data_IF_695221293276
#
_entry.id   IF_695221293276
#
_cell.length_a   1.000
_cell.length_b   1.000
_cell.length_c   1.000
_cell.angle_alpha   90.00
_cell.angle_beta   90.00
_cell.angle_gamma   90.00
#
_symmetry.space_group_name_H-M   'P 1'
#
loop_
_entity.id
_entity.type
_entity.pdbx_description
1 polymer ?
#
# COMPACT_ATOMS: atom_id res chain seq x y z
N UNK A 1 -37.81 -57.85 -71.62
CA UNK A 1 -37.93 -56.37 -71.17
C UNK A 1 -36.56 -55.37 -71.00
N UNK A 2 -36.48 -55.28 -72.39
CA UNK A 2 -36.58 -53.59 -72.89
C UNK A 2 -37.12 -53.05 -71.97
N UNK A 3 -36.83 -51.51 -71.98
CA UNK A 3 -35.72 -50.67 -72.79
C UNK A 3 -35.39 -49.36 -71.70
N UNK A 4 -34.53 -49.09 -71.68
CA UNK A 4 -33.41 -47.68 -72.49
C UNK A 4 -34.23 -46.36 -71.70
N UNK A 5 -33.65 -45.65 -71.64
CA UNK A 5 -33.78 -44.18 -71.65
C UNK A 5 -34.80 -43.36 -70.60
N UNK A 6 -34.22 -42.23 -69.86
CA UNK A 6 -33.76 -40.97 -70.38
C UNK A 6 -33.14 -40.09 -69.47
N UNK A 7 -32.24 -39.09 -69.52
CA UNK A 7 -32.21 -38.14 -68.28
C UNK A 7 -32.52 -36.80 -68.23
N UNK A 8 -32.76 -36.65 -67.02
CA UNK A 8 -33.21 -34.86 -66.85
C UNK A 8 -32.29 -34.70 -65.71
N UNK A 9 -31.50 -33.85 -65.45
CA UNK A 9 -30.87 -32.38 -65.38
C UNK A 9 -31.21 -32.06 -64.09
N UNK A 10 -30.15 -30.98 -63.08
CA UNK A 10 -30.13 -30.33 -62.33
C UNK A 10 -28.70 -30.18 -61.82
N UNK A 11 -28.39 -29.17 -62.94
CA UNK A 11 -26.88 -28.25 -62.54
C UNK A 11 -27.72 -26.97 -62.22
N UNK A 12 -27.10 -26.88 -60.97
CA UNK A 12 -27.34 -25.69 -60.04
C UNK A 12 -26.74 -24.87 -61.04
N UNK A 13 -27.32 -24.36 -62.01
CA UNK A 13 -27.03 -22.75 -62.68
C UNK A 13 -26.16 -21.92 -61.88
N UNK A 14 -24.69 -21.81 -62.16
CA UNK A 14 -24.08 -20.64 -62.37
C UNK A 14 -24.36 -19.93 -63.17
N UNK A 15 -25.58 -18.98 -63.98
CA UNK A 15 -25.64 -18.49 -64.66
C UNK A 15 -24.58 -17.49 -65.21
N UNK A 16 -23.77 -18.39 -66.08
CA UNK A 16 -22.56 -17.53 -67.02
C UNK A 16 -23.20 -16.65 -67.75
N UNK A 17 -24.38 -15.83 -67.86
CA UNK A 17 -24.73 -14.89 -67.92
C UNK A 17 -23.37 -13.92 -68.34
N UNK A 18 -22.85 -13.99 -69.61
CA UNK A 18 -21.38 -12.89 -69.47
C UNK A 18 -22.40 -11.58 -69.29
N UNK A 19 -22.68 -11.01 -68.42
CA UNK A 19 -22.69 -9.54 -67.94
C UNK A 19 -21.86 -8.84 -68.90
N UNK A 20 -22.16 -7.97 -69.54
CA UNK A 20 -21.09 -6.71 -70.78
C UNK A 20 -19.83 -6.39 -69.79
N UNK A 21 -19.03 -6.18 -69.82
CA UNK A 21 -17.96 -5.81 -69.29
C UNK A 21 -18.23 -4.16 -68.62
N UNK A 22 -18.99 -3.71 -69.10
CA UNK A 22 -19.22 -2.28 -68.76
C UNK A 22 -20.24 -2.61 -67.65
N UNK A 23 -21.01 -3.58 -67.76
CA UNK A 23 -22.21 -3.94 -66.86
C UNK A 23 -21.75 -4.48 -65.34
N UNK A 24 -20.41 -5.20 -65.30
CA UNK A 24 -19.92 -5.88 -64.69
C UNK A 24 -18.72 -4.99 -63.47
N UNK A 25 -18.35 -4.30 -64.50
CA UNK A 25 -17.19 -2.66 -63.82
C UNK A 25 -19.06 -2.10 -63.16
N UNK A 26 -19.81 -1.58 -63.78
CA UNK A 26 -20.44 -1.18 -63.13
C UNK A 26 -21.29 -1.57 -61.96
N UNK A 27 -22.01 -2.54 -61.69
CA UNK A 27 -21.90 -3.79 -60.81
C UNK A 27 -20.99 -3.93 -59.44
N UNK A 28 -19.54 -3.90 -59.90
CA UNK A 28 -18.45 -3.93 -59.04
C UNK A 28 -18.22 -2.78 -58.09
N UNK A 29 -18.46 -1.46 -58.80
CA UNK A 29 -18.42 -0.43 -58.35
C UNK A 29 -19.22 0.41 -57.97
N UNK A 30 -20.70 -0.01 -57.59
CA UNK A 30 -22.15 -0.01 -56.88
C UNK A 30 -21.33 -0.90 -55.18
N UNK A 31 -21.21 -1.94 -55.62
CA UNK A 31 -20.89 -2.37 -54.37
C UNK A 31 -19.49 -2.09 -53.21
N UNK A 32 -18.46 -1.48 -53.78
CA UNK A 32 -17.20 -0.87 -53.38
C UNK A 32 -17.80 0.55 -52.75
N UNK A 33 -18.73 1.46 -53.71
CA UNK A 33 -18.93 2.79 -53.52
C UNK A 33 -19.91 2.86 -52.32
N UNK A 34 -20.58 1.64 -51.54
CA UNK A 34 -21.37 1.70 -50.20
C UNK A 34 -20.35 1.40 -49.73
N UNK A 35 -19.70 0.51 -49.04
CA UNK A 35 -18.87 0.32 -48.40
C UNK A 35 -17.91 1.63 -47.99
N UNK A 36 -17.56 2.14 -49.19
CA UNK A 36 -16.56 3.24 -49.02
C UNK A 36 -17.60 4.33 -48.36
N UNK A 37 -18.66 4.96 -48.83
CA UNK A 37 -19.93 5.81 -48.17
C UNK A 37 -19.98 5.62 -46.87
N UNK A 38 -20.25 4.14 -46.44
CA UNK A 38 -20.42 3.89 -45.18
C UNK A 38 -19.11 4.06 -44.45
N UNK A 39 -17.55 3.59 -44.65
CA UNK A 39 -16.71 4.08 -44.09
C UNK A 39 -15.93 5.38 -43.84
N UNK A 40 -16.29 6.14 -45.03
CA UNK A 40 -16.65 7.30 -44.63
C UNK A 40 -17.56 8.40 -43.75
N UNK A 41 -19.07 7.90 -43.33
CA UNK A 41 -19.39 8.14 -42.08
C UNK A 41 -19.09 7.79 -40.92
N UNK A 42 -18.74 6.47 -40.82
CA UNK A 42 -18.30 5.52 -39.73
C UNK A 42 -16.99 6.57 -39.05
N UNK A 43 -15.85 7.32 -40.01
CA UNK A 43 -14.54 7.80 -40.20
C UNK A 43 -15.36 9.70 -39.56
N UNK A 44 -15.92 9.72 -39.86
CA UNK A 44 -16.47 11.36 -39.87
C UNK A 44 -17.36 11.66 -38.15
N UNK A 45 -18.19 10.31 -37.72
CA UNK A 45 -18.70 10.10 -36.58
C UNK A 45 -17.62 9.75 -35.24
N UNK A 46 -16.46 8.47 -35.89
CA UNK A 46 -15.46 8.82 -35.15
C UNK A 46 -14.42 10.03 -34.63
N UNK A 47 -14.34 10.75 -35.96
CA UNK A 47 -13.50 12.31 -35.53
C UNK A 47 -14.51 13.24 -34.56
N UNK A 48 -15.76 13.40 -35.04
CA UNK A 48 -16.44 13.88 -34.15
C UNK A 48 -16.47 13.73 -32.60
N UNK A 49 -16.45 12.32 -32.41
CA UNK A 49 -16.51 11.47 -30.95
C UNK A 49 -15.57 12.18 -30.43
N UNK A 50 -14.35 11.92 -31.04
CA UNK A 50 -13.15 12.08 -30.58
C UNK A 50 -12.59 13.39 -30.06
N UNK A 51 -13.45 14.74 -30.72
CA UNK A 51 -13.26 16.12 -30.62
C UNK A 51 -13.62 16.19 -29.68
N UNK A 52 -15.38 15.87 -29.58
CA UNK A 52 -16.21 15.90 -28.38
C UNK A 52 -15.83 16.32 -27.18
N UNK A 53 -15.03 15.15 -26.61
CA UNK A 53 -14.81 15.59 -24.87
C UNK A 53 -13.94 16.69 -24.90
N UNK A 54 -13.01 17.28 -26.00
CA UNK A 54 -11.88 18.49 -25.63
C UNK A 54 -13.05 19.31 -25.62
N UNK A 55 -13.69 19.39 -26.82
CA UNK A 55 -14.74 21.29 -26.59
C UNK A 55 -16.10 20.94 -25.12
N UNK A 56 -16.48 20.33 -24.78
CA UNK A 56 -16.65 20.09 -23.72
C UNK A 56 -16.07 20.43 -22.39
N UNK A 57 -15.45 19.57 -22.46
CA UNK A 57 -14.23 20.37 -21.28
C UNK A 57 -14.18 21.70 -21.52
N UNK A 58 -13.39 22.50 -22.52
CA UNK A 58 -13.53 23.63 -22.45
C UNK A 58 -14.63 24.99 -22.21
N UNK A 59 -15.95 24.05 -22.46
CA UNK A 59 -17.38 24.73 -21.98
C UNK A 59 -17.72 24.29 -20.72
N UNK A 60 -17.13 23.48 -20.19
CA UNK A 60 -17.73 23.16 -18.77
C UNK A 60 -19.08 22.69 -18.80
N UNK A 61 -19.51 21.56 -19.53
CA UNK A 61 -20.77 21.21 -20.15
C UNK A 61 -20.73 19.25 -19.79
N UNK A 62 -20.48 18.89 -18.72
CA UNK A 62 -20.13 17.31 -19.11
C UNK A 62 -21.14 16.49 -19.47
N UNK A 63 -22.34 17.23 -18.95
CA UNK A 63 -23.61 16.18 -19.67
C UNK A 63 -23.81 15.95 -20.99
N UNK A 64 -23.76 17.11 -21.31
CA UNK A 64 -23.57 17.09 -23.17
C UNK A 64 -22.71 16.81 -23.84
N UNK A 65 -21.19 16.68 -23.36
CA UNK A 65 -20.12 15.32 -23.99
C UNK A 65 -20.62 13.43 -23.44
N UNK A 66 -21.30 13.75 -22.55
CA UNK A 66 -21.85 12.32 -22.58
C UNK A 66 -22.99 11.82 -23.28
N UNK A 67 -23.71 12.90 -23.25
CA UNK A 67 -25.06 12.46 -24.50
C UNK A 67 -24.46 12.53 -25.51
N UNK A 68 -23.98 13.46 -26.28
CA UNK A 68 -23.07 12.70 -27.65
C UNK A 68 -22.39 11.99 -28.00
N UNK A 69 -21.66 11.58 -26.91
CA UNK A 69 -20.54 10.37 -27.10
C UNK A 69 -21.34 9.43 -27.07
N UNK A 70 -22.40 8.97 -26.31
CA UNK A 70 -23.36 8.19 -26.57
C UNK A 70 -23.92 7.90 -27.54
N UNK A 71 -24.57 9.11 -27.80
CA UNK A 71 -26.00 9.12 -28.71
C UNK A 71 -24.87 8.50 -30.47
N UNK A 72 -24.00 9.45 -30.24
CA UNK A 72 -22.87 9.17 -31.69
C UNK A 72 -22.22 7.14 -31.46
N UNK A 73 -21.90 6.94 -30.50
CA UNK A 73 -21.68 5.52 -30.08
C UNK A 73 -23.00 4.24 -31.04
N UNK A 74 -24.01 4.70 -30.41
CA UNK A 74 -25.63 4.49 -30.99
C UNK A 74 -25.56 4.27 -32.23
N UNK A 75 -25.59 5.59 -32.94
CA UNK A 75 -25.49 5.13 -34.19
C UNK A 75 -24.71 4.33 -35.25
N UNK A 76 -23.12 4.53 -34.49
CA UNK A 76 -22.42 4.36 -35.16
C UNK A 76 -22.85 2.68 -34.92
N UNK A 77 -22.96 1.67 -34.13
CA UNK A 77 -23.19 0.39 -33.81
C UNK A 77 -24.50 0.09 -34.51
N UNK A 78 -25.62 1.14 -34.80
CA UNK A 78 -26.90 0.65 -36.32
C UNK A 78 -26.25 0.94 -37.18
N UNK A 79 -25.47 1.68 -37.42
CA UNK A 79 -24.87 1.14 -39.04
C UNK A 79 -24.42 0.17 -38.94
N UNK A 80 -23.56 -0.19 -38.29
CA UNK A 80 -22.85 -1.41 -38.29
C UNK A 80 -23.22 -2.96 -38.45
N UNK A 81 -24.30 -2.69 -37.46
CA UNK A 81 -25.37 -3.74 -37.65
C UNK A 81 -26.05 -3.97 -39.14
N UNK A 82 -26.67 -2.76 -39.75
CA UNK A 82 -26.69 -3.18 -40.68
C UNK A 82 -26.80 -2.96 -42.00
N UNK A 83 -25.61 -2.37 -41.88
CA UNK A 83 -24.81 -2.50 -43.41
C UNK A 83 -23.59 -3.27 -43.40
N UNK A 84 -22.79 -4.10 -42.49
CA UNK A 84 -21.64 -4.51 -42.16
C UNK A 84 -21.81 -6.33 -41.78
N UNK A 85 -22.76 -6.76 -40.52
CA UNK A 85 -23.35 -7.31 -39.69
C UNK A 85 -24.48 -8.24 -40.49
N UNK A 86 -25.41 -7.59 -41.50
CA UNK A 86 -26.41 -8.39 -42.14
C UNK A 86 -27.45 -8.79 -41.25
N UNK A 87 -27.39 -8.18 -39.49
CA UNK A 87 -28.40 -9.00 -38.70
C UNK A 87 -30.00 -9.06 -38.85
N UNK A 88 -30.16 -7.89 -39.69
CA UNK A 88 -31.64 -7.42 -40.01
C UNK A 88 -32.23 -8.72 -40.86
N UNK A 89 -31.60 -9.21 -41.91
CA UNK A 89 -31.46 -10.54 -42.75
C UNK A 89 -31.80 -12.14 -42.22
N UNK A 90 -30.57 -12.16 -40.73
CA UNK A 90 -30.70 -13.00 -39.87
C UNK A 90 -32.44 -13.66 -39.24
N UNK A 91 -33.05 -15.10 -39.22
CA UNK A 91 -33.60 -15.49 -38.67
C UNK A 91 -34.02 -14.85 -36.63
N UNK A 92 -34.81 -14.50 -36.67
CA UNK A 92 -35.32 -14.07 -35.18
C UNK A 92 -34.75 -14.34 -34.09
N UNK A 93 -33.97 -15.71 -34.05
CA UNK A 93 -33.60 -16.27 -32.96
C UNK A 93 -32.18 -16.22 -32.76
N UNK A 94 -31.13 -15.41 -34.04
CA UNK A 94 -29.58 -15.09 -33.80
C UNK A 94 -30.04 -13.06 -33.09
N UNK A 95 -31.38 -13.04 -33.39
CA UNK A 95 -31.97 -11.47 -32.61
C UNK A 95 -31.83 -11.62 -31.02
N UNK A 96 -32.64 -12.67 -30.40
CA UNK A 96 -32.98 -12.87 -29.12
C UNK A 96 -31.47 -13.25 -29.15
N UNK A 97 -30.81 -14.27 -29.23
CA UNK A 97 -29.56 -14.81 -28.65
C UNK A 97 -28.10 -13.76 -28.38
N UNK A 98 -28.68 -12.73 -29.55
CA UNK A 98 -27.70 -11.51 -28.85
C UNK A 98 -28.17 -10.65 -28.13
N UNK A 99 -29.41 -10.41 -28.00
CA UNK A 99 -30.24 -10.01 -27.42
C UNK A 99 -30.20 -10.53 -25.79
N UNK A 100 -30.12 -11.35 -25.32
CA UNK A 100 -30.12 -12.00 -24.40
C UNK A 100 -28.57 -11.88 -24.13
N UNK A 101 -27.78 -11.94 -24.74
CA UNK A 101 -26.03 -11.64 -24.41
C UNK A 101 -25.97 -10.56 -23.84
N UNK A 102 -26.51 -9.40 -24.51
CA UNK A 102 -26.54 -8.53 -24.29
C UNK A 102 -26.90 -7.82 -22.96
N UNK A 103 -28.15 -8.29 -22.27
CA UNK A 103 -28.71 -8.36 -21.23
C UNK A 103 -28.20 -9.16 -20.05
N UNK A 104 -27.43 -9.87 -20.15
CA UNK A 104 -26.29 -10.59 -19.41
C UNK A 104 -25.11 -10.17 -19.15
N UNK A 105 -24.56 -9.60 -20.00
CA UNK A 105 -23.58 -8.54 -19.57
C UNK A 105 -24.17 -7.47 -18.93
N UNK A 106 -24.70 -6.76 -19.44
CA UNK A 106 -25.47 -5.63 -18.48
C UNK A 106 -25.83 -5.82 -17.17
N UNK A 107 -26.43 -7.42 -17.13
CA UNK A 107 -27.06 -7.54 -15.62
C UNK A 107 -25.64 -7.83 -14.43
N UNK A 108 -24.67 -8.49 -15.26
CA UNK A 108 -23.39 -8.63 -14.78
C UNK A 108 -22.56 -7.54 -14.22
N UNK A 109 -22.70 -6.34 -15.74
CA UNK A 109 -21.85 -5.33 -15.35
C UNK A 109 -22.76 -4.22 -14.04
N UNK A 110 -23.73 -4.31 -13.95
CA UNK A 110 -24.38 -3.59 -13.12
C UNK A 110 -24.59 -4.23 -11.72
N UNK A 111 -24.13 -5.48 -11.50
CA UNK A 111 -24.34 -6.32 -10.36
C UNK A 111 -22.95 -6.20 -9.54
N UNK A 112 -22.00 -6.17 -10.86
CA UNK A 112 -20.47 -6.26 -9.86
C UNK A 112 -20.34 -4.54 -9.68
N UNK A 113 -20.34 -3.83 -10.65
CA UNK A 113 -19.69 -2.59 -10.70
C UNK A 113 -19.95 -1.55 -9.01
N UNK A 114 -21.15 -1.97 -8.50
CA UNK A 114 -21.18 -1.24 -7.07
C UNK A 114 -20.21 -1.73 -6.25
N UNK A 115 -20.12 -3.27 -6.05
CA UNK A 115 -18.78 -4.38 -5.39
C UNK A 115 -17.72 -3.77 -5.53
N UNK A 116 -17.12 -3.42 -6.65
CA UNK A 116 -16.06 -3.26 -7.41
C UNK A 116 -15.59 -1.71 -7.25
N UNK A 117 -16.70 -0.74 -7.34
CA UNK A 117 -16.34 0.77 -6.87
C UNK A 117 -16.51 0.94 -5.47
N UNK A 118 -17.25 -0.36 -4.86
CA UNK A 118 -16.69 0.59 -3.38
C UNK A 118 -15.45 0.16 -2.74
N UNK A 119 -15.18 0.58 -1.93
CA UNK A 119 -13.40 0.75 -0.91
C UNK A 119 -13.37 -0.35 0.01
N UNK A 120 -14.86 -0.57 0.60
CA UNK A 120 -15.11 -1.94 1.33
C UNK A 120 -16.27 -2.56 1.19
N UNK A 121 -16.75 -3.78 1.39
CA UNK A 121 -17.06 -4.75 1.31
C UNK A 121 -17.85 -5.66 2.58
N UNK A 122 -18.37 -6.64 2.13
CA UNK A 122 -19.32 -7.10 3.74
C UNK A 122 -18.20 -8.31 4.14
N UNK A 123 -16.94 -8.77 3.34
CA UNK A 123 -16.42 -9.66 3.97
C UNK A 123 -14.87 -9.59 3.35
N UNK A 124 -14.33 -7.80 2.81
CA UNK A 124 -13.38 -7.66 2.06
C UNK A 124 -13.17 -5.97 2.04
N UNK A 125 -11.88 -5.69 2.36
CA UNK A 125 -11.68 -4.08 2.04
C UNK A 125 -10.52 -4.06 1.01
N UNK A 126 -10.74 -2.80 0.47
CA UNK A 126 -9.90 -2.07 -0.68
C UNK A 126 -9.14 -1.38 -0.26
N UNK A 127 -7.73 -1.95 0.29
CA UNK A 127 -6.50 -1.33 0.65
C UNK A 127 -5.56 -0.66 -0.30
N UNK A 128 -5.96 -1.00 -1.96
CA UNK A 128 -5.23 -0.13 -2.90
C UNK A 128 -5.97 0.87 -3.06
N UNK A 129 -7.04 1.01 -2.63
CA UNK A 129 -8.18 2.20 -3.77
C UNK A 129 -8.03 3.19 -2.47
N UNK A 130 -7.82 2.85 -1.22
CA UNK A 130 -7.64 4.12 0.07
C UNK A 130 -5.77 4.60 -0.42
N UNK A 131 -4.90 3.90 -1.15
CA UNK A 131 -3.81 4.52 -1.17
C UNK A 131 -3.53 5.25 -2.50
N UNK A 132 -4.48 5.02 -3.85
CA UNK A 132 -4.71 6.12 -4.44
C UNK A 132 -4.90 7.63 -4.55
N UNK A 133 -5.80 7.92 -3.31
CA UNK A 133 -6.27 9.09 -2.98
C UNK A 133 -5.28 9.82 -1.97
N UNK A 134 -4.33 9.21 -1.62
CA UNK A 134 -3.35 9.19 -0.32
C UNK A 134 -2.10 10.36 -0.75
N UNK A 135 -2.03 9.75 -2.31
CA UNK A 135 -0.41 10.33 -2.21
C UNK A 135 -0.35 11.39 -3.38
N UNK A 136 -1.26 12.39 -3.18
CA UNK A 136 -1.17 14.03 -3.38
C UNK A 136 -0.90 15.63 -2.82
N UNK A 137 -1.80 15.06 -1.29
CA UNK A 137 -1.57 16.03 -0.55
C UNK A 137 -0.45 15.01 0.63
N UNK A 138 0.34 16.31 0.94
CA UNK A 138 1.30 16.23 2.33
C UNK A 138 0.60 15.98 3.89
N UNK A 139 -0.89 15.93 3.78
CA UNK A 139 -2.27 15.51 4.44
C UNK A 139 -2.26 14.22 4.33
N UNK A 140 -1.91 13.69 3.38
CA UNK A 140 -2.63 12.29 3.07
C UNK A 140 -1.75 10.89 3.63
N UNK A 141 -0.87 11.55 4.49
CA UNK A 141 0.51 10.22 4.56
C UNK A 141 -0.51 9.43 5.68
N UNK A 142 -0.90 8.60 5.54
CA UNK A 142 -1.32 7.90 6.73
C UNK A 142 -0.59 6.56 7.04
N UNK A 143 0.31 6.75 8.06
CA UNK A 143 1.43 5.65 9.04
C UNK A 143 0.69 3.85 8.90
N UNK A 144 -0.38 4.04 9.30
CA UNK A 144 -1.03 2.70 9.32
C UNK A 144 -1.43 2.03 8.03
N UNK A 145 -1.88 2.83 6.64
CA UNK A 145 -1.77 2.55 5.45
C UNK A 145 -0.52 1.66 5.06
N UNK A 146 0.59 2.94 5.09
CA UNK A 146 1.91 2.51 4.83
C UNK A 146 2.38 1.47 5.70
N UNK A 147 1.87 1.03 7.10
CA UNK A 147 2.60 0.09 7.81
C UNK A 147 1.87 -1.38 6.79
N UNK A 148 0.41 -1.47 6.59
CA UNK A 148 -0.44 -2.38 6.43
C UNK A 148 0.63 -3.03 4.65
N UNK A 149 0.71 -1.69 4.14
CA UNK A 149 0.76 -2.15 2.37
C UNK A 149 2.71 -2.65 2.26
N UNK A 150 3.42 -2.18 3.08
CA UNK A 150 4.87 -2.18 2.79
C UNK A 150 5.53 -2.45 4.23
N UNK A 151 4.95 -2.40 5.42
CA UNK A 151 6.06 -3.50 6.13
C UNK A 151 5.56 -4.51 6.60
N UNK A 152 3.83 -4.39 6.74
CA UNK A 152 3.34 -5.90 7.66
C UNK A 152 3.75 -6.86 6.73
N UNK A 153 3.81 -6.89 5.22
CA UNK A 153 4.29 -7.98 4.51
C UNK A 153 5.77 -8.76 4.92
N UNK A 154 6.82 -8.05 5.72
CA UNK A 154 7.90 -8.70 6.34
C UNK A 154 7.70 -8.98 7.97
N UNK A 155 7.29 -7.55 8.31
CA UNK A 155 7.15 -7.34 9.65
C UNK A 155 5.81 -7.85 10.62
N UNK A 156 4.77 -8.32 9.52
CA UNK A 156 3.28 -8.51 10.25
C UNK A 156 2.79 -7.53 10.81
N UNK A 157 0.91 -7.80 10.79
CA UNK A 157 0.37 -6.54 11.01
C UNK A 157 0.26 -6.02 12.43
N UNK A 158 0.90 -7.04 13.42
CA UNK A 158 1.06 -6.68 14.93
C UNK A 158 2.86 -6.18 15.12
N UNK A 159 3.66 -6.36 14.13
CA UNK A 159 5.00 -5.79 14.15
C UNK A 159 5.60 -6.78 14.89
N UNK A 160 5.08 -8.47 15.21
CA UNK A 160 5.72 -9.18 15.63
C UNK A 160 7.32 -10.23 14.51
N UNK A 161 7.43 -9.53 13.22
CA UNK A 161 8.36 -10.29 12.22
C UNK A 161 8.14 -11.96 11.62
N UNK A 162 6.44 -11.54 12.03
CA UNK A 162 6.10 -12.85 11.15
C UNK A 162 5.17 -12.73 10.06
N UNK A 163 5.37 -11.59 9.38
CA UNK A 163 4.43 -11.74 7.89
C UNK A 163 4.90 -12.46 7.16
N UNK A 164 3.57 -12.93 6.02
CA UNK A 164 3.34 -13.78 4.79
C UNK A 164 5.56 -14.39 4.27
N UNK A 165 6.12 -12.68 4.11
CA UNK A 165 7.60 -12.95 3.71
C UNK A 165 8.14 -13.13 5.09
N UNK A 166 8.22 -12.62 5.89
CA UNK A 166 8.95 -12.29 7.10
C UNK A 166 9.31 -13.91 7.42
N UNK A 167 8.22 -14.18 7.65
CA UNK A 167 8.55 -16.54 7.87
C UNK A 167 10.05 -16.66 7.32
N UNK A 168 9.83 -15.86 6.25
CA UNK A 168 10.87 -16.82 4.95
C UNK A 168 12.86 -16.17 4.97
N UNK A 169 12.75 -15.43 5.79
CA UNK A 169 13.75 -14.37 6.08
C UNK A 169 14.83 -14.58 6.91
N UNK A 170 16.20 -14.87 6.75
CA UNK A 170 16.54 -14.91 7.95
C UNK A 170 17.86 -13.70 7.26
N UNK A 171 18.65 -13.47 9.22
CA UNK A 171 17.68 -13.04 10.03
C UNK A 171 16.27 -12.58 9.93
N UNK A 172 15.56 -13.15 11.13
CA UNK A 172 14.16 -12.54 11.03
C UNK A 172 13.96 -11.31 11.04
N UNK A 173 12.96 -10.62 10.38
CA UNK A 173 12.72 -9.23 10.46
C UNK A 173 12.53 -9.27 12.22
N UNK A 174 12.35 -7.57 12.62
CA UNK A 174 12.25 -7.46 13.91
C UNK A 174 11.18 -7.60 14.39
N UNK A 175 10.85 -7.95 15.56
CA UNK A 175 9.77 -7.91 16.56
C UNK A 175 9.65 -7.05 17.70
N UNK A 176 9.10 -5.64 17.08
CA UNK A 176 8.59 -4.54 17.31
C UNK A 176 7.87 -5.09 18.98
N UNK A 177 7.54 -5.90 18.94
CA UNK A 177 6.52 -6.49 20.44
C UNK A 177 7.81 -7.00 21.37
N UNK A 178 8.50 -7.03 20.62
CA UNK A 178 9.86 -7.24 21.80
C UNK A 178 10.36 -6.38 22.74
N UNK A 179 10.56 -6.60 24.22
CA UNK A 179 10.95 -5.83 25.32
C UNK A 179 12.86 -5.57 24.88
N UNK A 180 13.15 -7.00 24.40
CA UNK A 180 14.84 -6.52 24.10
C UNK A 180 14.93 -5.83 23.04
N UNK A 181 14.35 -5.77 22.32
CA UNK A 181 14.28 -4.63 21.19
C UNK A 181 13.97 -3.40 21.70
N UNK A 182 13.46 -3.17 22.13
CA UNK A 182 13.01 -1.70 23.09
C UNK A 182 13.91 -1.19 23.78
N UNK A 183 14.74 -2.07 24.72
CA UNK A 183 15.66 -2.18 25.43
C UNK A 183 17.29 -1.51 25.05
N UNK A 184 17.12 -1.31 23.62
CA UNK A 184 18.39 -1.04 22.87
C UNK A 184 17.92 -0.03 21.69
N UNK A 185 16.67 0.01 21.79
CA UNK A 185 15.78 0.51 20.40
C UNK A 185 16.40 2.41 20.74
N UNK A 186 17.25 2.74 19.50
CA UNK A 186 17.58 3.71 19.18
C UNK A 186 16.85 5.26 18.28
N UNK A 187 15.89 6.29 18.37
CA UNK A 187 15.38 6.72 17.09
C UNK A 187 15.81 6.89 15.35
N UNK A 188 17.45 7.25 15.81
CA UNK A 188 18.14 7.43 14.62
C UNK A 188 18.24 6.36 13.55
N UNK A 189 18.60 4.95 14.69
CA UNK A 189 18.90 3.89 14.12
C UNK A 189 17.57 3.61 13.22
N UNK A 190 16.42 4.01 14.24
CA UNK A 190 15.35 3.39 13.63
C UNK A 190 14.96 4.27 12.13
N UNK A 191 15.04 5.41 12.31
CA UNK A 191 15.19 6.58 10.20
C UNK A 191 16.09 5.71 9.65
N UNK A 192 16.83 5.30 10.09
CA UNK A 192 18.01 5.01 9.35
C UNK A 192 17.61 3.86 8.85
N UNK A 193 17.16 3.07 9.23
CA UNK A 193 16.27 1.27 8.58
C UNK A 193 15.52 2.00 7.79
N UNK A 194 15.05 3.01 8.06
CA UNK A 194 13.62 3.09 6.89
C UNK A 194 14.01 3.46 5.82
N UNK A 195 14.86 4.67 5.73
CA UNK A 195 14.85 5.01 4.72
C UNK A 195 16.15 4.67 3.63
N UNK A 196 16.87 4.14 4.53
CA UNK A 196 18.39 3.54 3.91
C UNK A 196 18.52 1.76 3.95
N UNK A 197 17.42 1.26 4.50
CA UNK A 197 17.24 -0.29 4.50
C UNK A 197 18.12 -0.75 5.80
N UNK A 198 18.06 -2.38 5.44
CA UNK A 198 18.69 -3.04 6.74
C UNK A 198 20.00 -3.22 6.43
N UNK A 199 20.97 -3.11 4.85
CA UNK A 199 22.27 -2.97 5.03
C UNK A 199 22.84 -1.92 5.61
N UNK A 200 22.52 -0.86 5.44
CA UNK A 200 23.01 0.31 5.85
C UNK A 200 23.32 0.50 7.49
N UNK A 201 22.66 -0.49 8.34
CA UNK A 201 22.86 -0.96 9.78
C UNK A 201 23.77 -2.26 9.66
N UNK A 202 24.28 -2.70 8.78
CA UNK A 202 24.91 -4.22 8.78
C UNK A 202 24.20 -5.00 9.14
N UNK A 203 22.53 -5.16 8.55
CA UNK A 203 21.66 -6.05 8.67
C UNK A 203 21.13 -6.67 7.79
N UNK A 204 19.95 -7.32 7.57
CA UNK A 204 19.52 -8.00 6.55
C UNK A 204 18.95 -7.07 5.22
N UNK A 205 20.11 -7.76 4.24
CA UNK A 205 19.89 -7.33 2.70
C UNK A 205 18.34 -7.05 2.26
N UNK A 206 17.42 -7.58 3.04
CA UNK A 206 15.77 -8.08 2.95
C UNK A 206 15.11 -7.12 3.39
N UNK A 207 15.33 -6.01 4.09
CA UNK A 207 14.88 -4.75 4.18
C UNK A 207 15.20 -3.31 3.40
N UNK A 208 14.28 -3.10 2.11
CA UNK A 208 14.70 -2.65 1.67
C UNK A 208 14.80 -0.99 2.01
N UNK A 209 15.12 -0.16 0.98
CA UNK A 209 15.18 1.22 1.55
C UNK A 209 14.27 2.15 0.98
N UNK A 210 13.55 3.30 1.92
CA UNK A 210 12.11 3.57 1.47
C UNK A 210 12.75 5.07 1.35
N UNK A 211 13.82 5.83 1.14
CA UNK A 211 14.10 7.53 0.73
C UNK A 211 13.46 7.90 -0.33
N UNK A 212 13.69 6.80 -1.31
CA UNK A 212 13.02 6.95 -2.31
C UNK A 212 11.56 6.89 -2.57
N UNK A 213 11.03 6.35 -2.44
CA UNK A 213 9.28 6.20 -2.37
C UNK A 213 9.07 7.28 -1.33
N UNK A 214 9.20 7.91 -0.56
CA UNK A 214 8.90 8.91 0.46
C UNK A 214 9.14 10.10 -0.29
N UNK A 215 9.99 10.26 -1.11
CA UNK A 215 10.25 11.15 -1.84
C UNK A 215 9.62 11.70 -3.56
N UNK A 216 9.01 10.13 -4.05
CA UNK A 216 8.51 10.29 -5.41
C UNK A 216 6.99 10.83 -4.79
N UNK A 217 6.76 11.21 -3.99
CA UNK A 217 5.23 11.41 -4.19
C UNK A 217 4.26 12.69 -4.25
N UNK A 218 5.17 13.26 -5.03
CA UNK A 218 4.80 15.14 -5.19
C UNK A 218 5.09 15.52 -6.61
N UNK A 219 3.49 14.96 -6.93
CA UNK A 219 3.32 15.58 -8.16
C UNK A 219 2.81 17.00 -7.95
N UNK A 220 4.32 17.71 -8.34
CA UNK A 220 3.98 19.67 -8.63
C UNK A 220 4.25 20.41 -7.61
N UNK A 221 5.38 21.27 -7.78
CA UNK A 221 6.03 22.37 -7.62
C UNK A 221 5.59 23.13 -6.13
N UNK A 222 6.78 22.94 -6.03
CA UNK A 222 7.66 24.69 -5.79
C UNK A 222 9.08 24.61 -5.45
N UNK A 223 9.59 24.98 -6.28
CA UNK A 223 11.57 25.51 -5.75
C UNK A 223 11.79 26.42 -4.76
N UNK A 224 12.00 25.56 -3.42
CA UNK A 224 12.42 26.68 -2.44
C UNK A 224 12.05 26.05 -0.63
N UNK A 225 10.94 24.91 -0.95
CA UNK A 225 11.13 24.10 0.04
C UNK A 225 12.37 23.24 0.73
N UNK A 226 12.55 23.12 1.94
CA UNK A 226 13.95 22.43 2.04
C UNK A 226 13.32 20.98 2.06
N UNK A 227 13.63 20.28 1.86
CA UNK A 227 13.42 18.32 1.97
C UNK A 227 13.09 17.99 2.87
N UNK A 228 12.42 18.37 3.99
CA UNK A 228 11.74 17.72 5.19
C UNK A 228 11.00 16.57 5.30
N UNK A 229 10.28 16.54 3.75
CA UNK A 229 8.86 15.92 3.79
C UNK A 229 9.51 13.88 3.68
N UNK A 230 10.65 13.68 3.88
CA UNK A 230 11.03 12.29 3.87
C UNK A 230 11.47 12.32 5.32
N UNK A 231 11.40 13.34 5.84
CA UNK A 231 11.83 13.21 7.28
C UNK A 231 10.81 12.96 8.12
N UNK A 232 9.49 13.99 8.30
CA UNK A 232 8.28 13.91 8.70
C UNK A 232 7.29 12.58 8.54
N UNK A 233 7.34 11.71 7.29
CA UNK A 233 6.75 11.00 6.82
C UNK A 233 7.52 9.62 7.74
N UNK A 234 8.66 10.07 7.91
CA UNK A 234 9.63 8.51 8.54
C UNK A 234 9.18 8.79 10.13
N UNK A 235 9.09 10.02 10.44
CA UNK A 235 8.74 10.34 11.94
C UNK A 235 7.03 9.51 11.92
N UNK A 236 6.33 9.75 11.72
CA UNK A 236 5.02 9.51 11.65
C UNK A 236 4.88 7.85 11.27
N UNK A 237 5.83 7.23 10.63
CA UNK A 237 5.84 5.54 10.72
C UNK A 237 6.73 5.52 11.88
N UNK A 238 7.94 5.96 12.37
CA UNK A 238 8.42 5.60 13.68
C UNK A 238 7.34 5.35 14.96
N UNK A 239 6.52 6.57 14.76
CA UNK A 239 5.04 6.72 15.94
C UNK A 239 4.21 5.85 15.72
N UNK A 240 4.18 5.28 14.34
CA UNK A 240 2.97 3.96 14.28
C UNK A 240 3.94 2.28 14.73
N UNK A 241 5.18 2.61 14.28
CA UNK A 241 5.99 1.14 14.74
C UNK A 241 5.92 1.44 16.94
N UNK A 242 6.62 2.60 17.15
CA UNK A 242 6.28 2.44 18.48
C UNK A 242 4.80 2.33 19.32
N UNK A 243 4.15 2.23 18.39
CA UNK A 243 2.59 2.13 19.09
C UNK A 243 2.36 -0.05 19.56
N UNK A 244 3.77 -0.39 18.85
CA UNK A 244 3.56 -1.64 18.97
C UNK A 244 4.54 -2.63 20.38
N UNK A 245 5.34 -0.83 21.41
CA UNK A 245 6.37 -0.77 22.67
C UNK A 245 5.15 -1.65 23.62
N UNK A 246 5.78 -2.71 24.07
CA UNK A 246 4.68 -3.44 25.22
C UNK A 246 5.13 -2.41 26.30
N UNK A 247 3.33 -1.95 27.02
CA UNK A 247 3.60 -1.38 28.14
C UNK A 247 4.41 -1.72 29.15
N UNK A 248 4.96 -0.53 30.08
CA UNK A 248 6.39 -0.60 30.58
C UNK A 248 5.56 -1.50 31.84
N UNK A 249 6.19 -2.74 32.61
CA UNK A 249 6.26 -3.24 33.41
C UNK A 249 5.95 -2.62 34.88
N UNK A 250 4.61 -2.81 35.13
CA UNK A 250 4.21 -2.22 36.74
C UNK A 250 5.20 -2.39 38.07
N UNK A 251 6.26 -1.60 38.32
CA UNK A 251 7.40 -1.64 39.14
C UNK A 251 6.81 -2.99 40.03
N UNK A 252 7.27 -3.55 40.15
CA UNK A 252 7.50 -4.78 41.39
C UNK A 252 6.77 -4.41 42.65
N UNK A 253 5.45 -4.08 43.36
CA UNK A 253 4.98 -4.01 44.42
C UNK A 253 5.69 -3.71 45.30
N UNK A 254 6.58 -2.67 46.20
CA UNK A 254 7.33 -2.65 46.94
C UNK A 254 7.31 -3.61 47.89
N UNK A 255 8.39 -4.51 47.92
CA UNK A 255 8.03 -6.03 49.29
C UNK A 255 7.47 -5.06 50.43
N UNK A 256 7.05 -5.63 50.88
CA UNK A 256 6.37 -5.04 52.32
C UNK A 256 6.91 -4.80 53.28
N UNK A 257 7.40 -3.54 53.65
CA UNK A 257 8.17 -3.18 54.05
C UNK A 257 7.52 -3.58 55.33
N UNK A 258 8.28 -4.80 56.32
CA UNK A 258 7.86 -4.80 57.16
C UNK A 258 7.83 -4.33 58.43
N UNK A 259 6.45 -3.86 58.68
CA UNK A 259 6.49 -2.58 59.84
C UNK A 259 7.29 -3.17 61.17
N UNK A 260 7.91 -2.74 61.91
CA UNK A 260 9.13 -2.64 62.75
C UNK A 260 7.58 -2.98 64.00
N UNK A 261 7.62 -4.32 64.47
CA UNK A 261 6.99 -4.17 65.79
C UNK A 261 7.27 -3.74 66.50
N UNK A 262 6.05 -2.22 67.23
CA UNK A 262 6.60 -1.75 68.61
C UNK A 262 7.20 -2.36 69.38
N UNK A 263 8.33 -1.88 70.23
CA UNK A 263 8.89 -2.69 71.00
C UNK A 263 7.83 -2.52 72.19
N UNK A 264 7.49 -3.51 73.18
CA UNK A 264 6.98 -2.49 74.64
C UNK A 264 7.52 -1.34 75.01
N UNK A 265 6.50 -0.68 75.47
CA UNK A 265 6.75 0.63 76.13
C UNK A 265 7.47 0.18 77.59
N UNK A 266 8.44 0.52 77.86
CA UNK A 266 9.69 0.50 79.22
C UNK A 266 8.79 1.25 80.14
N UNK A 267 8.55 0.99 81.08
CA UNK A 267 7.97 1.35 82.29
C UNK A 267 8.82 2.17 82.99
N UNK A 268 8.74 3.68 83.58
CA UNK A 268 9.48 4.81 84.37
C UNK A 268 10.49 4.09 85.40
N UNK A 269 11.92 4.24 85.18
CA UNK A 269 12.17 4.02 86.95
C UNK A 269 12.82 5.42 87.51
N UNK A 270 12.60 5.81 88.34
CA UNK A 270 12.65 7.31 88.80
C UNK A 270 14.23 8.00 88.58
N UNK A 271 14.07 9.08 88.54
CA UNK A 271 15.27 10.26 88.43
C UNK A 271 16.00 9.72 89.07
N UNK A 272 17.50 9.89 88.64
CA UNK A 272 19.22 10.48 89.84
C UNK A 272 18.71 11.71 89.60
N UNK A 273 19.50 12.39 90.84
CA UNK A 273 19.74 13.99 91.00
C UNK A 273 21.29 13.60 90.32
N UNK A 274 21.32 15.10 89.74
CA UNK A 274 22.45 15.34 89.37
C UNK A 274 23.70 15.97 89.98
N UNK A 275 25.07 16.13 89.92
CA UNK A 275 25.69 16.41 90.99
C UNK A 275 26.83 17.29 89.84
N UNK A 276 27.29 18.56 90.14
CA UNK A 276 28.08 18.94 88.87
C UNK A 276 29.72 18.85 89.83
N UNK A 277 30.29 18.00 88.89
CA UNK A 277 31.75 17.91 88.70
C UNK A 277 32.63 17.36 87.58
N UNK A 278 33.69 17.98 86.98
CA UNK A 278 34.63 17.39 86.05
C UNK A 278 34.26 17.28 84.81
N UNK A 279 34.86 18.48 83.93
CA UNK A 279 35.26 18.36 82.80
C UNK A 279 35.89 17.47 81.97
N UNK A 280 35.38 17.55 80.50
CA UNK A 280 36.22 17.63 79.27
C UNK A 280 37.53 16.16 79.62
N UNK A 281 37.09 15.58 78.43
CA UNK A 281 38.02 14.60 77.51
C UNK A 281 37.38 13.94 76.96
N UNK A 282 37.58 13.85 75.38
CA UNK A 282 38.83 13.99 74.56
C UNK A 282 38.76 12.61 73.93
N UNK A 283 37.73 11.94 72.79
CA UNK A 283 37.51 10.88 72.03
C UNK A 283 37.33 9.70 72.59
N UNK A 284 36.73 8.90 71.77
CA UNK A 284 36.47 7.57 71.54
C UNK A 284 35.17 7.04 71.61
N UNK A 285 34.78 6.84 69.89
CA UNK A 285 34.29 5.48 69.79
C UNK A 285 32.72 4.72 69.91
N UNK A 286 32.25 5.23 69.01
CA UNK A 286 30.70 4.29 68.71
C UNK A 286 30.80 3.02 67.60
N UNK A 287 31.01 2.33 67.94
CA UNK A 287 30.57 1.13 67.13
C UNK A 287 29.22 0.84 66.12
N UNK A 288 29.30 0.64 64.62
CA UNK A 288 28.37 0.08 64.34
C UNK A 288 27.28 0.82 63.48
N UNK A 289 28.01 2.02 62.76
CA UNK A 289 27.31 2.59 61.22
C UNK A 289 27.82 1.76 60.38
N UNK A 290 26.29 0.89 60.13
CA UNK A 290 26.73 -0.15 58.22
C UNK A 290 26.65 1.37 57.65
N UNK A 291 27.80 1.06 56.72
CA UNK A 291 28.34 1.67 55.44
C UNK A 291 27.52 1.16 54.22
N UNK A 292 26.39 2.18 54.12
CA UNK A 292 25.86 1.63 52.52
C UNK A 292 26.80 1.84 51.67
N UNK A 293 27.36 1.08 50.88
CA UNK A 293 28.18 1.56 49.41
C UNK A 293 27.32 2.54 48.60
N UNK A 294 28.10 3.78 48.78
CA UNK A 294 27.69 4.70 47.15
C UNK A 294 27.14 3.71 46.03
N UNK A 295 26.39 4.12 45.16
CA UNK A 295 26.24 3.36 44.23
C UNK A 295 26.77 3.47 43.46
N UNK A 296 27.33 2.37 42.33
CA UNK A 296 28.39 2.00 41.52
C UNK A 296 28.12 2.93 40.30
N UNK A 297 29.39 3.37 39.83
CA UNK A 297 29.09 4.78 38.75
C UNK A 297 28.51 3.99 37.69
N UNK A 298 27.97 4.29 36.97
CA UNK A 298 27.04 3.99 35.53
C UNK A 298 28.78 3.23 34.83
N UNK A 299 27.81 2.37 33.75
CA UNK A 299 28.82 1.65 33.04
C UNK A 299 29.80 2.97 32.06
N UNK A 300 31.16 3.43 32.20
CA UNK A 300 31.46 4.68 31.11
C UNK A 300 31.23 4.05 30.05
N UNK A 301 31.06 4.23 29.13
CA UNK A 301 31.09 3.71 27.73
C UNK A 301 33.01 3.22 27.44
N UNK A 302 33.07 2.84 26.02
CA UNK A 302 34.24 1.98 25.79
C UNK A 302 35.19 3.30 26.00
N UNK A 303 36.83 3.47 26.39
CA UNK A 303 37.49 4.22 26.78
C UNK A 303 37.99 4.41 25.11
N UNK A 304 38.92 5.74 24.74
CA UNK A 304 38.56 5.71 23.67
C UNK A 304 39.90 4.92 23.50
N UNK A 305 40.87 4.22 23.90
CA UNK A 305 41.53 3.03 23.31
C UNK A 305 41.08 2.24 22.80
N UNK A 306 39.63 1.56 23.64
CA UNK A 306 38.66 0.98 22.85
C UNK A 306 38.19 1.09 21.97
N UNK A 307 37.64 2.25 21.78
CA UNK A 307 37.23 2.31 20.28
C UNK A 307 38.22 2.64 19.27
N UNK A 308 39.41 3.53 19.37
CA UNK A 308 40.31 3.30 18.40
C UNK A 308 40.88 1.81 18.24
N UNK A 309 40.81 0.63 19.05
CA UNK A 309 41.32 -0.32 18.75
C UNK A 309 40.04 -1.33 17.93
N UNK A 310 38.85 -0.99 18.14
CA UNK A 310 37.96 -1.36 17.26
C UNK A 310 37.76 -0.73 16.03
N UNK A 311 38.47 0.72 15.48
CA UNK A 311 38.63 1.38 14.32
C UNK A 311 39.47 0.38 14.17
N UNK A 312 40.36 0.15 13.96
CA UNK A 312 41.67 -0.45 13.59
C UNK A 312 41.13 -1.53 13.40
N UNK A 313 40.51 -2.45 13.97
CA UNK A 313 40.15 -3.71 13.52
C UNK A 313 38.74 -3.34 12.54
N UNK A 314 38.39 -2.59 12.23
CA UNK A 314 37.17 -2.02 11.33
C UNK A 314 38.18 -2.24 10.10
N UNK A 315 38.88 -0.97 10.24
CA UNK A 315 39.84 -0.48 8.82
C UNK A 315 40.95 -2.11 8.26
N UNK A 316 41.00 -2.88 9.19
CA UNK A 316 41.53 -4.10 8.73
C UNK A 316 40.88 -5.02 8.11
N UNK A 317 39.47 -4.69 7.90
CA UNK A 317 38.57 -5.70 7.26
C UNK A 317 37.77 -5.33 5.97
N UNK A 318 37.62 -4.17 6.37
CA UNK A 318 37.47 -3.22 4.86
C UNK A 318 38.12 -2.73 3.80
N UNK A 319 39.22 -2.67 4.09
CA UNK A 319 40.33 -2.37 3.36
C UNK A 319 41.37 -3.11 2.63
N UNK A 320 41.86 -4.71 3.17
CA UNK A 320 42.32 -5.83 2.69
C UNK A 320 41.36 -6.96 2.24
#
# INVERSE_FOLDING_TARGET
MASADAATHDDHGHGNGKVPGALRGFLKDDHEWFYFQTWMILTGLFIISYIGPFIGEALHMFAITMVTAFGIAVVKAGLVIKRFMHLMDEPKFIWQMNATALVFILLFFFWVAPDVMSHEGANWGNQAGASITMTTHIEDFDPDVVWTERCATCHGEEGRGDGPAGTAIYPRPTDFTSRAYWATADHDIMATAILDGGVALGRSRYMPAFRTAFAAGHGGGHEGEVDTLPGERTEQLIARIMTFRPPPEAAPAPAPVAVPTREPTPTPTPEPVIDDTVALDGYGLIPGGEVVPAPAPAPTGPSEAELAARAQYIQGRVFN
#
